data_IF_334505726000
#
_entry.id   IF_334505726000
#
_cell.length_a   1.000
_cell.length_b   1.000
_cell.length_c   1.000
_cell.angle_alpha   90.00
_cell.angle_beta   90.00
_cell.angle_gamma   90.00
#
_symmetry.space_group_name_H-M   'P 1'
#
loop_
_entity.id
_entity.type
_entity.pdbx_description
1 polymer ?
#
# COMPACT_ATOMS: atom_id res chain seq x y z
N UNK A 1 25.55 28.70 19.41
CA UNK A 1 26.24 28.96 18.62
C UNK A 1 26.68 28.46 17.44
N UNK A 2 27.56 29.76 16.43
CA UNK A 2 27.75 29.03 14.86
C UNK A 2 29.22 28.04 15.03
N UNK A 3 29.53 27.42 13.77
CA UNK A 3 30.43 27.11 13.33
C UNK A 3 30.97 25.75 13.41
N UNK A 4 31.37 24.72 12.50
CA UNK A 4 32.19 25.02 11.37
C UNK A 4 31.81 23.55 10.34
N UNK A 5 32.37 24.16 8.88
CA UNK A 5 32.16 23.24 7.94
C UNK A 5 33.43 22.67 8.20
N UNK A 6 34.11 20.90 7.90
CA UNK A 6 35.13 20.57 7.74
C UNK A 6 34.54 19.85 6.53
N UNK A 7 35.15 19.93 5.52
CA UNK A 7 35.74 19.50 3.86
C UNK A 7 36.76 18.54 3.96
N UNK A 8 37.12 16.92 3.83
CA UNK A 8 38.25 16.54 3.58
C UNK A 8 38.08 16.17 2.13
N UNK A 9 38.63 16.61 1.38
CA UNK A 9 39.32 15.97 -0.06
C UNK A 9 39.66 14.71 -0.01
N UNK A 10 38.90 13.82 -0.68
CA UNK A 10 39.78 12.33 -0.85
C UNK A 10 39.10 11.94 -2.20
N UNK A 11 40.71 11.73 -3.47
CA UNK A 11 40.59 11.92 -4.73
C UNK A 11 40.07 10.30 -4.96
N UNK A 12 39.30 10.29 -6.11
CA UNK A 12 39.42 8.89 -6.87
C UNK A 12 38.02 8.11 -6.81
N UNK A 13 37.20 8.72 -7.88
CA UNK A 13 35.74 7.54 -8.03
C UNK A 13 34.94 8.30 -9.39
N UNK A 14 34.94 7.13 -10.44
CA UNK A 14 34.07 7.61 -11.39
C UNK A 14 32.73 8.39 -11.37
N UNK A 15 32.98 9.50 -12.08
CA UNK A 15 31.81 10.38 -11.91
C UNK A 15 29.98 9.86 -12.35
N UNK A 16 29.82 9.23 -11.42
CA UNK A 16 28.00 8.51 -11.72
C UNK A 16 27.75 10.17 -11.89
N UNK A 17 26.90 10.44 -13.14
CA UNK A 17 26.15 11.23 -13.53
C UNK A 17 24.55 11.73 -12.87
N UNK A 18 24.72 13.26 -12.52
CA UNK A 18 23.81 13.07 -11.53
C UNK A 18 22.62 12.54 -12.09
N UNK A 19 21.74 11.68 -10.91
CA UNK A 19 20.79 11.27 -11.39
C UNK A 19 19.91 12.32 -11.14
N UNK A 20 19.33 12.72 -11.84
CA UNK A 20 18.16 13.82 -12.00
C UNK A 20 17.30 13.46 -10.71
N UNK A 21 17.35 14.03 -9.73
CA UNK A 21 16.14 13.56 -8.67
C UNK A 21 14.79 13.92 -9.37
N UNK A 22 14.27 13.41 -9.75
CA UNK A 22 13.05 13.79 -10.33
C UNK A 22 12.26 14.35 -9.24
N UNK A 23 11.87 15.55 -9.98
CA UNK A 23 10.81 16.51 -8.74
C UNK A 23 9.72 15.61 -9.17
N UNK A 24 9.28 15.27 -8.16
CA UNK A 24 7.65 14.31 -7.98
C UNK A 24 6.92 15.44 -8.27
N UNK A 25 5.70 16.46 -8.86
CA UNK A 25 4.51 17.01 -9.12
C UNK A 25 4.38 16.90 -7.62
N UNK A 26 4.22 17.49 -7.23
CA UNK A 26 3.19 18.00 -5.22
C UNK A 26 1.59 16.98 -5.74
N UNK A 27 1.30 16.57 -5.12
CA UNK A 27 0.07 16.05 -5.09
C UNK A 27 -1.06 17.01 -4.98
N UNK A 28 -2.03 17.04 -6.43
CA UNK A 28 -3.13 17.29 -6.52
C UNK A 28 -4.07 16.68 -6.59
N UNK A 29 -5.96 17.10 -6.57
CA UNK A 29 -6.99 16.35 -6.53
C UNK A 29 -6.85 15.68 -7.79
N UNK A 30 -6.54 16.34 -8.76
CA UNK A 30 -6.37 15.72 -10.40
C UNK A 30 -5.53 13.94 -10.36
N UNK A 31 -4.34 14.96 -9.74
CA UNK A 31 -3.57 13.78 -9.45
C UNK A 31 -3.49 12.47 -8.95
N UNK A 32 -4.89 12.90 -8.12
CA UNK A 32 -5.70 11.46 -7.24
C UNK A 32 -6.69 10.78 -7.95
N UNK A 33 -7.47 11.61 -8.94
CA UNK A 33 -8.52 11.26 -9.40
C UNK A 33 -7.80 9.99 -10.85
N UNK A 34 -6.55 10.33 -11.06
CA UNK A 34 -5.59 9.63 -12.50
C UNK A 34 -5.63 8.63 -11.62
N UNK A 35 -4.55 8.41 -10.30
CA UNK A 35 -3.89 7.67 -10.00
C UNK A 35 -4.54 6.52 -9.90
N UNK A 36 -6.04 6.31 -8.98
CA UNK A 36 -7.36 5.89 -8.71
C UNK A 36 -7.92 4.64 -10.20
N UNK A 37 -7.78 5.99 -10.93
CA UNK A 37 -8.75 5.59 -12.19
C UNK A 37 -7.69 4.32 -12.69
N UNK A 38 -6.16 4.81 -12.44
CA UNK A 38 -5.29 3.72 -13.25
C UNK A 38 -4.99 2.32 -12.50
N UNK A 39 -4.89 2.57 -10.95
CA UNK A 39 -4.77 1.44 -10.30
C UNK A 39 -6.29 0.27 -10.61
N UNK A 40 -7.61 1.11 -10.73
CA UNK A 40 -9.20 0.21 -11.20
C UNK A 40 -8.46 -0.32 -12.10
N UNK A 41 -8.17 0.08 -13.49
CA UNK A 41 -7.81 -0.62 -14.49
C UNK A 41 -7.05 -1.35 -14.89
N UNK A 42 -5.83 -1.05 -13.59
CA UNK A 42 -4.55 -2.49 -13.52
C UNK A 42 -4.76 -3.32 -12.72
N UNK A 43 -5.79 -3.18 -11.92
CA UNK A 43 -6.58 -4.57 -11.12
C UNK A 43 -7.26 -5.24 -12.45
N UNK A 44 -7.94 -4.65 -13.22
CA UNK A 44 -8.19 -5.84 -13.86
C UNK A 44 -7.32 -6.05 -15.44
N UNK A 45 -6.98 -5.17 -15.87
CA UNK A 45 -5.88 -5.20 -17.28
C UNK A 45 -4.39 -5.41 -17.01
N UNK A 46 -3.54 -6.68 -17.02
CA UNK A 46 -2.27 -6.70 -16.45
C UNK A 46 -1.72 -5.33 -17.63
N UNK A 47 -1.89 -4.61 -18.53
CA UNK A 47 -1.15 -4.22 -19.26
C UNK A 47 -0.30 -4.45 -20.58
N UNK A 48 -0.65 -5.19 -21.02
CA UNK A 48 0.00 -5.95 -22.17
C UNK A 48 1.03 -7.19 -21.54
N UNK A 49 0.46 -7.61 -20.17
CA UNK A 49 1.07 -8.76 -19.42
C UNK A 49 0.10 -9.61 -18.96
N UNK A 50 0.21 -10.40 -18.45
CA UNK A 50 -0.54 -12.04 -17.76
C UNK A 50 -0.81 -11.99 -16.04
N UNK A 51 -1.85 -12.02 -16.08
CA UNK A 51 -1.83 -12.66 -14.32
C UNK A 51 -1.88 -13.96 -13.87
N UNK A 52 -1.27 -14.13 -13.06
CA UNK A 52 -0.70 -15.62 -12.51
C UNK A 52 -1.47 -15.82 -11.47
N UNK A 53 -2.91 -16.03 -11.05
CA UNK A 53 -3.77 -16.30 -10.02
C UNK A 53 -2.98 -17.42 -8.89
N UNK A 54 -2.35 -18.84 -10.03
CA UNK A 54 -2.46 -19.96 -9.55
C UNK A 54 -0.84 -19.94 -8.03
N UNK A 55 0.19 -18.70 -9.27
CA UNK A 55 1.15 -18.54 -8.77
C UNK A 55 0.88 -17.40 -7.06
N UNK A 56 0.41 -17.24 -7.61
CA UNK A 56 -0.21 -16.12 -6.04
C UNK A 56 -0.81 -16.93 -5.02
N UNK A 57 -1.85 -17.99 -5.23
CA UNK A 57 -2.16 -18.83 -4.49
C UNK A 57 -1.01 -19.84 -3.73
N UNK A 58 0.17 -19.99 -4.81
CA UNK A 58 1.29 -20.98 -3.86
C UNK A 58 2.13 -20.08 -3.22
N UNK A 59 1.91 -18.77 -3.36
CA UNK A 59 2.63 -18.10 -2.52
C UNK A 59 2.39 -17.62 -1.17
N UNK A 60 1.08 -17.96 -1.14
CA UNK A 60 0.18 -18.09 -0.15
C UNK A 60 0.36 -18.81 1.06
N UNK A 61 0.24 -20.32 0.44
CA UNK A 61 0.65 -21.49 0.67
C UNK A 61 2.05 -21.61 1.27
N UNK A 62 3.13 -20.88 0.39
CA UNK A 62 4.37 -21.19 0.62
C UNK A 62 4.57 -20.20 2.12
N UNK A 63 4.31 -19.53 1.91
CA UNK A 63 4.30 -17.86 3.32
C UNK A 63 3.55 -18.60 4.32
N UNK A 64 2.10 -19.49 4.70
CA UNK A 64 1.89 -19.92 5.60
C UNK A 64 2.94 -20.72 6.24
N UNK A 65 3.67 -22.67 5.11
CA UNK A 65 4.20 -23.15 5.42
C UNK A 65 5.64 -22.78 6.07
N UNK A 66 5.98 -21.76 5.78
CA UNK A 66 7.28 -20.86 6.71
C UNK A 66 6.65 -20.21 7.57
N UNK A 67 5.92 -19.29 8.09
CA UNK A 67 5.48 -18.89 9.30
C UNK A 67 4.64 -19.80 10.00
N UNK A 68 4.20 -20.99 10.04
CA UNK A 68 3.94 -22.00 11.08
C UNK A 68 4.68 -22.47 11.19
N UNK A 69 5.93 -22.79 10.56
CA UNK A 69 7.15 -23.94 11.12
C UNK A 69 8.10 -22.72 12.14
N UNK A 70 8.01 -21.32 11.37
CA UNK A 70 8.65 -20.37 12.30
C UNK A 70 8.02 -20.21 13.90
N UNK A 71 6.80 -20.56 14.43
CA UNK A 71 6.20 -20.41 14.83
C UNK A 71 4.98 -19.22 14.87
N UNK A 72 4.72 -18.73 13.59
CA UNK A 72 3.88 -17.46 13.31
C UNK A 72 2.50 -17.39 13.24
N UNK A 73 1.70 -17.27 12.81
CA UNK A 73 0.48 -17.61 12.55
C UNK A 73 0.29 -17.65 11.39
N UNK A 74 -0.49 -18.85 10.83
CA UNK A 74 -0.67 -18.32 8.97
C UNK A 74 -1.81 -17.21 9.08
N UNK A 75 -1.14 -16.34 7.56
CA UNK A 75 -2.49 -15.82 6.93
C UNK A 75 -3.36 -15.86 6.64
N UNK A 76 -4.30 -15.02 6.34
CA UNK A 76 -5.94 -15.37 5.69
C UNK A 76 -5.67 -14.74 4.11
N UNK A 77 -5.75 -15.18 3.63
CA UNK A 77 -6.28 -14.11 1.78
C UNK A 77 -7.07 -13.26 2.16
N UNK A 78 -6.79 -12.02 1.68
CA UNK A 78 -7.13 -10.77 1.18
C UNK A 78 -7.54 -10.51 0.01
N UNK A 79 -8.95 -10.74 -0.48
CA UNK A 79 -9.13 -10.22 -2.14
C UNK A 79 -8.96 -8.67 -2.16
N UNK A 80 -9.41 -7.81 -1.31
CA UNK A 80 -9.08 -6.14 -1.71
C UNK A 80 -7.05 -6.20 -1.39
N UNK A 81 -6.63 -6.92 -0.95
CA UNK A 81 -5.00 -6.87 -0.30
C UNK A 81 -4.55 -7.32 -2.16
N UNK A 82 -5.42 -8.56 -2.60
CA UNK A 82 -4.93 -9.07 -3.76
C UNK A 82 -4.56 -7.95 -5.42
N UNK A 83 -6.12 -7.33 -5.19
CA UNK A 83 -6.50 -6.63 -6.26
C UNK A 83 -5.46 -5.60 -6.01
N UNK A 84 -5.37 -4.99 -4.87
CA UNK A 84 -4.07 -3.85 -4.81
C UNK A 84 -3.12 -4.10 -5.24
N UNK A 85 -2.13 -5.29 -4.92
CA UNK A 85 -1.11 -6.17 -5.27
C UNK A 85 -0.81 -6.17 -6.82
N UNK A 86 -2.34 -6.68 -7.12
CA UNK A 86 -2.06 -6.97 -8.95
C UNK A 86 -2.06 -5.97 -9.46
N UNK A 87 -3.07 -4.97 -9.00
CA UNK A 87 -3.00 -3.67 -9.56
C UNK A 87 -1.15 -2.62 -9.62
N UNK A 88 -0.34 -3.02 -8.40
CA UNK A 88 0.83 -2.56 -8.44
C UNK A 88 1.67 -3.47 -9.20
N UNK A 89 1.50 -4.60 -9.41
CA UNK A 89 2.21 -5.48 -10.20
C UNK A 89 2.38 -5.23 -11.88
N UNK A 90 0.71 -5.03 -12.19
CA UNK A 90 0.60 -4.83 -13.65
C UNK A 90 1.02 -3.31 -13.78
N UNK A 91 0.76 -2.31 -12.96
CA UNK A 91 1.55 -0.50 -13.07
C UNK A 91 3.63 -1.39 -13.33
N UNK A 92 4.09 -1.91 -12.92
CA UNK A 92 5.58 -1.81 -12.49
C UNK A 92 5.47 -2.88 -14.03
N UNK A 93 4.93 -4.02 -14.30
CA UNK A 93 5.18 -4.16 -15.78
C UNK A 93 5.03 -3.51 -16.72
N UNK A 94 3.90 -2.66 -16.94
CA UNK A 94 3.14 -1.89 -17.62
C UNK A 94 4.51 -0.58 -18.61
N UNK A 95 5.06 -0.10 -16.94
CA UNK A 95 5.56 1.16 -17.08
C UNK A 95 7.26 1.06 -17.19
N UNK A 96 7.67 -0.58 -16.46
CA UNK A 96 8.73 -0.80 -16.63
C UNK A 96 9.93 -0.71 -15.44
N UNK A 97 9.20 -0.32 -14.46
CA UNK A 97 9.80 -0.09 -13.04
C UNK A 97 10.17 -0.49 -11.93
N UNK A 98 10.53 -1.45 -11.30
CA UNK A 98 10.96 -1.59 -9.71
C UNK A 98 10.93 -1.32 -8.67
N UNK A 99 10.27 -0.44 -8.32
CA UNK A 99 10.10 0.29 -6.87
C UNK A 99 8.74 0.58 -6.13
N UNK A 100 9.00 0.69 -4.76
CA UNK A 100 8.05 0.87 -4.01
C UNK A 100 6.68 2.11 -4.09
N UNK A 101 7.35 3.39 -4.96
CA UNK A 101 7.22 4.69 -5.02
C UNK A 101 6.39 4.46 -6.16
N UNK A 102 5.65 4.76 -7.03
CA UNK A 102 4.90 5.23 -8.44
C UNK A 102 5.86 6.48 -8.81
N UNK A 103 6.38 6.04 -10.19
CA UNK A 103 6.58 7.53 -10.49
C UNK A 103 6.14 9.10 -10.33
N UNK A 104 4.99 9.08 -9.70
CA UNK A 104 4.32 10.18 -9.35
C UNK A 104 4.66 10.17 -7.44
N UNK A 105 4.93 9.57 -7.42
CA UNK A 105 5.69 9.08 -5.28
C UNK A 105 4.21 8.75 -5.02
N UNK A 106 3.67 8.33 -5.53
CA UNK A 106 2.22 7.53 -4.59
C UNK A 106 3.36 5.79 -4.10
N UNK A 107 3.44 6.04 -2.37
CA UNK A 107 3.67 4.86 -1.89
C UNK A 107 2.66 3.55 -1.33
N UNK A 108 2.83 2.22 -1.07
CA UNK A 108 2.01 1.45 -0.77
C UNK A 108 0.86 1.76 0.11
N UNK A 109 0.74 3.03 1.03
CA UNK A 109 -0.28 3.05 1.78
C UNK A 109 -1.13 3.99 1.29
N UNK A 110 -1.12 4.64 0.08
CA UNK A 110 -1.88 5.26 -0.84
C UNK A 110 -2.33 4.42 -1.70
N UNK A 111 -2.15 3.22 -1.63
CA UNK A 111 -2.43 2.26 -3.07
C UNK A 111 -3.39 1.36 -2.10
N UNK A 112 -3.04 1.00 -0.77
CA UNK A 112 -4.29 0.25 0.17
C UNK A 112 -5.42 1.79 0.39
N UNK A 113 -4.75 2.50 0.64
CA UNK A 113 -5.94 3.22 0.85
C UNK A 113 -7.15 3.67 -0.13
N UNK A 114 -6.27 3.54 -1.23
CA UNK A 114 -7.42 4.34 -2.25
C UNK A 114 -7.87 2.83 -3.05
N UNK A 115 -7.62 1.15 -2.25
CA UNK A 115 -8.26 0.43 -3.69
C UNK A 115 -8.56 -0.81 -2.42
N UNK A 116 -8.38 -0.74 -1.01
CA UNK A 116 -9.12 -1.79 -0.01
C UNK A 116 -9.88 -0.80 1.03
N UNK A 117 -10.85 -0.65 -0.17
CA UNK A 117 -11.88 0.21 0.28
C UNK A 117 -12.66 0.04 1.77
N UNK A 118 -12.27 -1.22 2.33
CA UNK A 118 -12.98 -1.63 3.79
C UNK A 118 -11.98 -1.66 4.47
N UNK A 119 -10.92 -2.00 4.03
CA UNK A 119 -9.73 -2.00 5.02
C UNK A 119 -9.25 -0.83 6.55
N UNK A 120 -9.41 -1.14 7.46
CA UNK A 120 -8.95 0.03 8.81
C UNK A 120 -7.37 -0.75 9.30
N UNK A 121 -6.29 -0.41 9.12
CA UNK A 121 -4.94 -1.02 9.22
C UNK A 121 -3.90 -0.96 8.69
N UNK A 122 -2.78 -1.61 9.08
CA UNK A 122 -1.75 -0.87 7.80
C UNK A 122 -1.16 -2.34 7.34
N UNK A 123 -0.65 -1.80 6.25
CA UNK A 123 0.10 -3.25 5.16
C UNK A 123 1.86 -2.91 5.00
N UNK A 124 2.51 -3.94 4.78
CA UNK A 124 3.52 -3.65 4.11
C UNK A 124 4.38 -4.48 2.85
N UNK A 125 4.56 -4.22 1.92
CA UNK A 125 4.58 -4.66 0.75
C UNK A 125 6.37 -5.44 0.19
N UNK A 126 6.17 -6.23 0.02
CA UNK A 126 7.28 -6.99 -0.83
C UNK A 126 7.36 -6.69 -2.39
N UNK A 127 8.17 -6.26 -3.05
CA UNK A 127 8.58 -6.61 -4.25
C UNK A 127 9.45 -7.81 -4.72
N UNK A 128 9.42 -8.24 -5.61
CA UNK A 128 10.08 -9.29 -6.33
C UNK A 128 10.07 -9.06 -8.24
N UNK A 129 10.90 -9.28 -8.81
CA UNK A 129 11.38 -9.18 -10.22
C UNK A 129 12.36 -10.09 -10.48
N UNK A 130 11.77 -10.93 -11.73
CA UNK A 130 12.53 -11.75 -12.20
C UNK A 130 12.91 -11.81 -13.87
N UNK A 131 13.40 -11.75 -13.78
CA UNK A 131 13.97 -12.09 -16.09
C UNK A 131 14.31 -13.20 -16.05
N UNK A 132 13.56 -14.11 -16.79
CA UNK A 132 13.78 -15.52 -17.44
C UNK A 132 13.28 -15.68 -19.17
N UNK A 133 13.93 -16.74 -19.36
CA UNK A 133 13.38 -16.93 -20.70
C UNK A 133 11.82 -18.36 -20.38
N UNK A 134 11.97 -18.53 -19.02
CA UNK A 134 11.03 -19.89 -18.11
C UNK A 134 10.05 -19.49 -17.52
N UNK A 135 8.70 -19.80 -17.34
CA UNK A 135 7.96 -19.71 -16.39
C UNK A 135 8.61 -19.38 -15.23
N UNK A 136 8.31 -18.32 -14.08
CA UNK A 136 8.50 -18.25 -12.92
C UNK A 136 7.70 -18.89 -12.02
N UNK A 137 8.53 -19.20 -10.95
CA UNK A 137 7.22 -20.19 -9.91
C UNK A 137 7.10 -19.10 -8.54
N UNK A 138 6.77 -19.79 -7.79
CA UNK A 138 6.16 -19.18 -6.49
C UNK A 138 7.48 -19.37 -5.61
N UNK A 139 8.08 -20.57 -5.51
CA UNK A 139 8.98 -20.74 -4.86
C UNK A 139 10.28 -19.95 -5.34
N UNK A 140 10.84 -19.28 -6.60
CA UNK A 140 11.61 -18.54 -7.23
C UNK A 140 11.12 -17.31 -6.41
N UNK A 141 10.10 -16.68 -6.64
CA UNK A 141 9.68 -15.70 -5.87
C UNK A 141 9.56 -15.42 -4.09
N UNK A 142 9.40 -16.29 -3.72
CA UNK A 142 9.61 -16.51 -2.44
C UNK A 142 11.45 -16.35 -2.36
N UNK A 143 11.83 -17.43 -2.52
CA UNK A 143 13.43 -17.29 -3.14
C UNK A 143 14.04 -15.87 -2.96
N UNK A 144 13.68 -14.87 -4.02
CA UNK A 144 14.14 -13.62 -4.04
C UNK A 144 13.78 -12.98 -2.51
N UNK A 145 12.73 -12.72 -2.11
CA UNK A 145 11.98 -12.33 -0.78
C UNK A 145 13.14 -13.14 0.19
N UNK A 146 13.43 -14.41 0.24
CA UNK A 146 14.19 -14.90 1.39
C UNK A 146 15.28 -14.37 1.50
N UNK A 147 16.04 -13.50 0.13
CA UNK A 147 17.14 -12.79 0.23
C UNK A 147 17.51 -11.62 0.59
N UNK A 148 16.22 -10.92 1.03
CA UNK A 148 16.41 -9.31 1.50
C UNK A 148 15.68 -9.58 3.33
N UNK A 149 16.50 -9.16 4.07
CA UNK A 149 16.00 -9.18 5.68
C UNK A 149 14.84 -8.43 5.39
N UNK A 150 14.81 -6.89 4.79
CA UNK A 150 13.26 -6.22 4.86
C UNK A 150 12.31 -7.24 4.94
N UNK A 151 12.26 -7.62 3.39
CA UNK A 151 11.41 -8.54 2.97
C UNK A 151 10.83 -9.93 3.68
N UNK A 152 11.50 -10.51 4.18
CA UNK A 152 11.56 -11.38 5.18
C UNK A 152 11.10 -10.66 6.30
N UNK A 153 11.21 -9.91 7.05
CA UNK A 153 11.08 -9.34 8.37
C UNK A 153 9.50 -9.01 8.04
N UNK A 154 9.17 -8.36 6.81
CA UNK A 154 7.37 -8.41 6.47
C UNK A 154 6.65 -9.43 6.33
N UNK A 155 7.12 -10.51 5.84
CA UNK A 155 6.62 -11.79 5.49
C UNK A 155 6.74 -12.22 7.37
N UNK A 156 7.47 -11.95 7.80
CA UNK A 156 7.37 -13.05 9.37
C UNK A 156 6.58 -12.46 10.65
N UNK A 157 6.02 -10.71 10.27
CA UNK A 157 5.69 -10.42 11.02
C UNK A 157 4.60 -10.56 12.03
N UNK A 158 4.26 -10.97 13.26
CA UNK A 158 3.61 -11.55 13.90
C UNK A 158 2.20 -11.27 13.92
N UNK A 159 2.54 -9.72 13.54
CA UNK A 159 0.93 -8.99 13.96
C UNK A 159 0.28 -9.11 12.77
N UNK A 160 0.87 -9.52 11.63
CA UNK A 160 0.22 -9.63 10.35
C UNK A 160 -0.97 -10.80 10.43
N UNK A 161 -2.02 -10.56 9.61
CA UNK A 161 -3.41 -11.58 9.97
C UNK A 161 -4.01 -11.89 8.34
N UNK A 162 -3.49 -10.98 7.51
CA UNK A 162 -3.72 -10.74 5.92
C UNK A 162 -2.42 -10.48 5.12
N UNK A 163 -3.53 -11.71 3.74
CA UNK A 163 -2.50 -10.80 3.03
C UNK A 163 -2.95 -11.12 1.72
N UNK A 164 -2.57 -10.49 0.91
CA UNK A 164 -2.52 -10.32 -0.76
C UNK A 164 -1.81 -10.81 -1.69
N UNK A 165 -1.42 -11.15 -2.81
CA UNK A 165 -0.69 -11.32 -3.72
C UNK A 165 -1.23 -10.99 -5.07
N UNK A 166 0.12 -10.10 -5.95
CA UNK A 166 -0.55 -9.64 -7.49
C UNK A 166 0.78 -10.28 -8.16
N UNK A 167 0.65 -11.33 -9.18
CA UNK A 167 1.79 -11.28 -10.15
C UNK A 167 1.01 -11.53 -11.75
N UNK A 168 2.60 -11.01 -12.04
CA UNK A 168 2.19 -10.02 -13.53
C UNK A 168 3.35 -10.65 -14.36
N UNK A 169 3.19 -11.57 -15.63
CA UNK A 169 4.62 -11.27 -16.34
C UNK A 169 4.53 -10.63 -17.94
N UNK A 170 4.98 -10.10 -18.29
CA UNK A 170 5.16 -9.74 -19.65
C UNK A 170 6.21 -9.97 -20.37
N UNK A 171 6.17 -10.18 -21.33
CA UNK A 171 7.59 -11.49 -21.84
C UNK A 171 7.92 -11.96 -21.14
N UNK A 172 9.44 -12.06 -20.94
CA UNK A 172 10.77 -12.43 -20.11
C UNK A 172 10.62 -12.08 -18.82
N UNK A 173 9.80 -11.21 -18.87
CA UNK A 173 9.74 -9.98 -16.99
C UNK A 173 8.38 -10.84 -16.42
N UNK A 174 8.93 -10.81 -14.90
CA UNK A 174 7.80 -11.41 -14.04
C UNK A 174 8.06 -10.20 -13.03
N UNK A 175 6.96 -9.87 -12.85
CA UNK A 175 6.50 -8.93 -11.50
C UNK A 175 5.78 -9.79 -10.46
N UNK A 176 6.06 -9.74 -8.87
CA UNK A 176 4.83 -10.11 -8.25
C UNK A 176 5.10 -9.31 -6.74
N UNK A 177 3.95 -8.77 -5.95
CA UNK A 177 3.95 -7.64 -5.03
C UNK A 177 3.13 -8.69 -4.02
N UNK A 178 3.63 -8.50 -3.19
CA UNK A 178 3.01 -9.02 -1.61
C UNK A 178 2.73 -7.96 -0.72
N UNK A 179 1.52 -7.94 -0.22
CA UNK A 179 0.92 -7.00 0.67
C UNK A 179 0.41 -7.72 1.88
N UNK A 180 1.33 -7.71 3.16
CA UNK A 180 0.86 -8.42 4.55
C UNK A 180 0.79 -7.73 5.37
N UNK A 181 -1.13 -7.53 6.11
CA UNK A 181 -1.73 -6.49 6.34
C UNK A 181 -1.88 -7.07 7.82
N UNK A 182 -1.78 -6.19 8.74
CA UNK A 182 -2.19 -5.70 10.05
C UNK A 182 -4.04 -5.24 9.88
N UNK A 183 -5.09 -5.91 9.90
CA UNK A 183 -5.98 -5.50 10.00
C UNK A 183 -6.80 -5.23 11.38
N UNK A 184 -6.65 -4.00 11.74
CA UNK A 184 -7.08 -3.13 13.19
C UNK A 184 -8.65 -3.19 12.86
N UNK A 185 -9.56 -3.14 11.83
CA UNK A 185 -10.71 -3.34 11.82
C UNK A 185 -11.19 -3.28 10.11
N UNK A 186 -12.46 -3.38 9.93
CA UNK A 186 -12.68 -2.91 8.68
C UNK A 186 -14.63 -2.13 8.69
N UNK A 187 -14.88 -1.10 7.92
CA UNK A 187 -16.11 -0.64 7.73
C UNK A 187 -16.96 -1.71 7.04
N UNK A 188 -18.20 -1.78 7.32
CA UNK A 188 -19.57 -3.01 6.98
C UNK A 188 -19.67 -2.69 5.56
N UNK A 189 -19.33 -1.83 4.51
CA UNK A 189 -19.67 -1.54 3.61
C UNK A 189 -18.04 -0.70 2.75
N UNK A 190 -17.65 -1.37 0.96
CA UNK A 190 -16.37 -0.14 1.00
C UNK A 190 -17.14 1.26 0.87
N UNK A 191 -15.98 2.30 1.31
CA UNK A 191 -16.20 3.16 1.20
C UNK A 191 -16.05 4.04 -0.24
N UNK A 192 -17.35 4.47 -1.00
CA UNK A 192 -16.76 5.19 -2.60
C UNK A 192 -15.20 5.93 -2.11
N UNK A 193 -14.76 5.80 -3.64
CA UNK A 193 -13.79 6.88 -3.95
C UNK A 193 -14.04 8.05 -3.69
N UNK A 194 -15.54 8.46 -4.89
CA UNK A 194 -15.62 9.63 -5.01
C UNK A 194 -17.49 9.94 -3.96
N UNK A 195 -16.96 10.49 -2.74
CA UNK A 195 -18.04 10.27 -2.30
C UNK A 195 -18.69 12.04 -2.54
N UNK A 196 -20.09 11.68 -2.78
CA UNK A 196 -21.26 12.74 -3.19
C UNK A 196 -21.93 13.45 -2.52
N UNK A 197 -22.09 12.75 -1.06
CA UNK A 197 -22.85 13.23 0.00
C UNK A 197 -22.09 12.78 1.52
N UNK A 198 -21.87 13.61 2.17
CA UNK A 198 -21.82 13.39 3.66
C UNK A 198 -22.19 11.79 4.23
N UNK A 199 -23.59 11.77 3.81
CA UNK A 199 -24.30 10.88 4.51
C UNK A 199 -23.67 9.56 4.62
N UNK A 200 -23.30 9.32 3.06
CA UNK A 200 -22.41 7.69 2.64
C UNK A 200 -21.09 7.74 3.74
N UNK A 201 -20.32 9.01 4.25
CA UNK A 201 -19.44 8.10 4.67
C UNK A 201 -20.04 8.36 6.14
N UNK A 202 -20.89 8.94 6.68
CA UNK A 202 -21.53 8.34 8.10
C UNK A 202 -22.17 7.26 8.18
N UNK A 203 -22.80 6.50 7.03
CA UNK A 203 -23.32 5.28 6.61
C UNK A 203 -22.20 4.41 7.02
N UNK A 204 -21.46 4.64 6.41
CA UNK A 204 -19.95 3.58 6.15
C UNK A 204 -19.63 3.42 7.46
N UNK A 205 -19.38 4.15 8.65
CA UNK A 205 -19.12 4.21 9.61
C UNK A 205 -19.59 4.20 11.17
N UNK A 206 -21.03 4.03 10.85
CA UNK A 206 -21.93 3.22 11.39
C UNK A 206 -21.84 1.62 11.81
N UNK A 207 -20.77 1.26 10.62
CA UNK A 207 -21.29 -0.42 10.37
C UNK A 207 -19.85 -1.05 10.63
N UNK A 208 -18.95 -0.01 11.35
CA UNK A 208 -17.29 0.07 11.21
C UNK A 208 -17.51 -1.26 12.74
N UNK A 209 -16.37 -2.14 12.78
CA UNK A 209 -15.92 -3.37 13.28
C UNK A 209 -14.50 -3.44 13.25
N UNK A 210 -14.15 -3.67 14.68
CA UNK A 210 -14.53 -3.09 15.73
C UNK A 210 -14.68 -1.81 15.83
N UNK A 211 -15.61 -1.44 17.20
CA UNK A 211 -15.85 0.09 17.32
C UNK A 211 -15.03 0.75 17.42
N UNK A 212 -14.65 2.29 17.18
CA UNK A 212 -13.49 3.15 17.40
C UNK A 212 -13.99 4.04 17.87
N UNK A 213 -13.51 4.91 19.24
CA UNK A 213 -13.68 5.97 19.88
C UNK A 213 -14.03 7.38 18.87
N UNK A 214 -13.68 7.34 18.14
CA UNK A 214 -13.67 8.21 17.12
C UNK A 214 -12.83 8.60 15.47
N UNK A 215 -13.40 9.66 14.63
CA UNK A 215 -12.39 8.85 13.37
C UNK A 215 -12.30 10.54 13.38
N UNK A 216 -11.03 10.85 12.42
CA UNK A 216 -10.78 11.94 11.85
C UNK A 216 -10.60 11.92 9.78
N UNK A 217 -10.41 13.40 9.77
CA UNK A 217 -9.74 12.94 7.97
C UNK A 217 -8.65 14.20 8.17
N UNK A 218 -7.71 13.48 7.45
CA UNK A 218 -6.45 14.08 7.03
C UNK A 218 -6.18 14.24 5.66
N UNK A 219 -5.39 15.02 5.52
CA UNK A 219 -4.76 15.12 3.71
C UNK A 219 -3.68 13.75 3.80
N UNK A 220 -4.10 13.18 2.93
CA UNK A 220 -3.15 11.83 2.70
C UNK A 220 -2.00 11.76 2.74
N UNK A 221 -1.48 13.06 2.40
CA UNK A 221 -0.06 13.51 2.08
C UNK A 221 0.73 14.08 3.61
N UNK A 222 -0.04 14.54 4.14
CA UNK A 222 0.79 14.84 5.70
C UNK A 222 0.04 13.58 6.62
N UNK A 223 1.36 13.15 6.98
CA UNK A 223 1.51 12.11 7.83
C UNK A 223 1.74 12.43 9.19
N UNK A 224 1.67 13.55 9.33
CA UNK A 224 1.54 14.32 11.00
C UNK A 224 0.61 14.03 11.28
N UNK A 225 -0.83 14.24 10.93
CA UNK A 225 -2.20 14.29 10.83
C UNK A 225 -2.83 15.94 12.19
N UNK A 226 -1.67 16.98 11.61
CA UNK A 226 -1.89 17.94 12.59
C UNK A 226 -3.09 19.12 12.30
N UNK A 227 -3.78 18.31 11.23
CA UNK A 227 -4.90 19.13 10.58
C UNK A 227 -6.01 18.21 10.99
N UNK A 228 -6.04 17.42 11.23
CA UNK A 228 -7.31 16.39 11.76
C UNK A 228 -9.16 17.16 11.67
N UNK A 229 -9.85 17.34 10.33
CA UNK A 229 -11.42 17.76 10.83
C UNK A 229 -12.16 16.34 11.56
N UNK A 230 -12.58 16.69 12.62
CA UNK A 230 -13.44 15.39 13.11
C UNK A 230 -14.51 15.02 12.11
N UNK A 231 -14.88 13.60 12.54
CA UNK A 231 -16.40 13.87 11.47
C UNK A 231 -17.62 14.12 12.09
N UNK A 232 -18.26 14.66 11.23
CA UNK A 232 -19.44 15.42 11.90
C UNK A 232 -19.39 17.14 12.23
N UNK A 233 -18.22 17.46 11.61
CA UNK A 233 -18.16 18.81 11.67
C UNK A 233 -18.96 19.68 10.86
N UNK A 234 -19.34 20.69 10.22
CA UNK A 234 -20.18 21.30 9.48
C UNK A 234 -19.65 20.27 7.84
N UNK A 235 -20.08 20.80 6.60
CA UNK A 235 -20.41 20.30 5.47
C UNK A 235 -19.06 19.71 5.22
N UNK A 236 -18.51 18.76 4.62
CA UNK A 236 -16.78 18.44 4.18
C UNK A 236 -16.62 19.66 2.55
N UNK A 237 -15.92 20.15 2.78
CA UNK A 237 -15.19 21.35 1.45
C UNK A 237 -14.73 19.60 0.69
N UNK A 238 -14.97 20.35 -0.37
CA UNK A 238 -14.14 19.61 -2.22
C UNK A 238 -12.43 18.92 -1.54
N UNK A 239 -12.19 18.32 -1.89
CA UNK A 239 -11.12 17.83 -1.80
C UNK A 239 -10.59 16.05 -1.31
N UNK A 240 -9.32 15.69 -1.61
CA UNK A 240 -9.05 14.36 -0.86
C UNK A 240 -8.57 13.92 0.61
N UNK A 241 -9.29 13.10 1.15
CA UNK A 241 -9.17 13.02 2.76
C UNK A 241 -8.74 11.39 2.88
N UNK A 242 -7.67 11.43 3.86
CA UNK A 242 -7.36 9.56 4.40
C UNK A 242 -8.41 9.67 5.53
N UNK A 243 -9.45 8.56 5.98
CA UNK A 243 -9.76 8.13 7.45
C UNK A 243 -9.02 7.93 7.87
N UNK A 244 -8.95 8.38 9.37
CA UNK A 244 -8.20 8.27 10.58
C UNK A 244 -9.14 7.54 11.50
N UNK A 245 -9.15 6.56 12.05
CA UNK A 245 -9.67 5.82 12.82
C UNK A 245 -9.16 5.91 13.95
N UNK A 246 -9.68 6.59 15.28
CA UNK A 246 -8.84 6.74 16.81
C UNK A 246 -8.98 5.69 17.71
N UNK A 247 -8.42 5.23 18.26
CA UNK A 247 -8.87 4.12 19.04
C UNK A 247 -7.76 4.28 20.46
N UNK A 248 -8.60 4.61 21.54
CA UNK A 248 -8.43 4.96 22.75
C UNK A 248 -7.17 3.62 23.28
N UNK A 249 -6.17 3.84 23.66
CA UNK A 249 -4.89 2.84 24.32
C UNK A 249 -4.88 3.32 25.83
N UNK A 250 -4.49 4.38 26.51
CA UNK A 250 -5.32 4.99 27.47
C UNK A 250 -5.80 6.36 28.09
N UNK A 251 -5.94 6.77 29.02
CA UNK A 251 -6.23 8.08 29.60
C UNK A 251 -6.17 9.02 28.26
N UNK A 252 -4.74 9.18 28.46
CA UNK A 252 -4.43 10.28 27.68
C UNK A 252 -3.92 10.51 26.55
N UNK A 253 -4.22 8.78 25.91
CA UNK A 253 -3.51 7.93 24.03
C UNK A 253 -4.47 7.48 23.30
N UNK A 254 -4.79 7.99 22.09
CA UNK A 254 -4.88 7.02 20.87
C UNK A 254 -3.91 6.87 20.35
N UNK A 255 -3.85 5.69 19.84
CA UNK A 255 -3.67 5.10 18.26
C UNK A 255 -4.62 5.71 17.32
N UNK A 256 -3.70 5.73 16.27
CA UNK A 256 -4.47 6.91 15.10
C UNK A 256 -4.13 5.50 13.70
N UNK A 257 -5.16 5.19 13.48
CA UNK A 257 -4.92 3.91 12.08
C UNK A 257 -4.81 4.64 10.92
N UNK A 258 -4.79 3.76 9.96
CA UNK A 258 -5.34 3.81 8.33
C UNK A 258 -6.83 3.50 8.33
N UNK A 259 -6.87 4.09 7.69
CA UNK A 259 -8.07 4.13 6.20
C UNK A 259 -8.30 3.87 5.03
N UNK A 260 -9.56 3.93 4.49
CA UNK A 260 -9.28 3.98 2.85
C UNK A 260 -9.23 5.99 2.67
N UNK A 261 -8.95 6.18 1.69
CA UNK A 261 -9.01 7.69 0.85
C UNK A 261 -9.89 8.08 0.02
N UNK A 262 -10.74 8.65 0.25
CA UNK A 262 -11.94 9.50 -0.22
C UNK A 262 -11.44 11.15 -1.31
N UNK A 263 -12.07 11.35 -2.39
CA UNK A 263 -12.39 12.34 -2.73
C UNK A 263 -13.71 12.50 -2.93
N UNK A 264 -14.27 14.48 -1.43
CA UNK A 264 -15.09 14.87 -1.82
C UNK A 264 -15.31 15.99 -3.39
N UNK A 265 -16.67 15.46 -4.11
CA UNK A 265 -16.65 15.95 -5.57
C UNK A 265 -17.71 16.90 -5.42
#
# INVERSE_FOLDING_TARGET
MISRRLVLAGLGGLAAAPVHARVVPGFTEVSWLDYEARLGARASDAGGGAFHAATERELLALTNAVRVRSGAPALGWSAELSRVARSHAADLAGRGYVEHLSPEGFDPTHRVGLLARRMIGSASENIAYRRASDETTAAELMGIWRKSESHWSNLMRPRHAQVGFGVVSRGQKTYAVGLYARPDGALGAPLPFRLAQDADLSSALRQVSPHFDSFALTDPTDEAAARARIEGADPLPPGVYQLRPRRRVDRSRYQILWGPIFARV
#
